data_IF_275631185531
#
_entry.id   IF_275631185531
#
_cell.length_a   1.000
_cell.length_b   1.000
_cell.length_c   1.000
_cell.angle_alpha   90.00
_cell.angle_beta   90.00
_cell.angle_gamma   90.00
#
_symmetry.space_group_name_H-M   'P 1'
#
loop_
_entity.id
_entity.type
_entity.pdbx_description
1 polymer ?
#
# COMPACT_ATOMS: atom_id res chain seq x y z
N UNK A 1 -34.07 9.43 23.90
CA UNK A 1 -34.48 7.70 23.89
C UNK A 1 -33.59 6.92 22.99
N UNK A 2 -33.46 5.60 23.44
CA UNK A 2 -32.55 5.02 22.98
C UNK A 2 -33.26 4.23 21.81
N UNK A 3 -32.22 3.95 20.73
CA UNK A 3 -32.76 3.45 19.06
C UNK A 3 -31.79 2.49 19.38
N UNK A 4 -32.25 1.33 19.50
CA UNK A 4 -31.20 0.00 19.29
C UNK A 4 -31.94 -0.46 18.00
N UNK A 5 -31.29 -1.16 16.74
CA UNK A 5 -32.05 -2.13 15.84
C UNK A 5 -30.66 -2.24 14.89
N UNK A 6 -30.86 -3.83 15.22
CA UNK A 6 -30.45 -5.37 15.13
C UNK A 6 -29.91 -5.85 13.50
N UNK A 7 -28.39 -5.99 13.38
CA UNK A 7 -28.01 -7.13 12.37
C UNK A 7 -29.43 -7.75 11.36
N UNK A 8 -28.96 -7.48 10.42
CA UNK A 8 -29.43 -8.74 9.20
C UNK A 8 -29.02 -8.25 7.99
N UNK A 9 -27.60 -8.73 7.30
CA UNK A 9 -27.76 -10.28 6.80
C UNK A 9 -27.79 -10.65 5.50
N UNK A 10 -26.75 -10.97 4.43
CA UNK A 10 -27.17 -12.00 3.46
C UNK A 10 -26.07 -11.49 2.36
N UNK A 11 -24.87 -12.38 2.68
CA UNK A 11 -23.75 -11.97 1.54
C UNK A 11 -23.74 -13.50 0.96
N UNK A 12 -23.88 -12.87 -0.52
CA UNK A 12 -24.48 -13.89 -1.73
C UNK A 12 -23.15 -13.77 -2.76
N UNK A 13 -22.58 -13.93 -2.62
CA UNK A 13 -21.58 -14.23 -3.90
C UNK A 13 -22.01 -14.88 -5.01
N UNK A 14 -21.56 -14.47 -6.06
CA UNK A 14 -21.77 -14.83 -7.02
C UNK A 14 -20.84 -14.55 -8.14
N UNK A 15 -20.10 -15.95 -8.48
CA UNK A 15 -18.61 -15.53 -9.33
C UNK A 15 -19.00 -16.00 -10.54
N UNK A 16 -18.42 -14.86 -11.56
CA UNK A 16 -18.21 -14.88 -12.71
C UNK A 16 -16.75 -15.03 -13.23
N UNK A 17 -16.09 -16.31 -13.69
CA UNK A 17 -15.07 -16.76 -13.91
C UNK A 17 -15.39 -16.55 -15.66
N UNK A 18 -14.95 -15.49 -16.52
CA UNK A 18 -14.67 -15.85 -17.80
C UNK A 18 -13.46 -15.43 -18.04
N UNK A 19 -13.01 -16.95 -18.46
CA UNK A 19 -11.61 -17.75 -19.09
C UNK A 19 -11.98 -17.22 -20.16
N UNK A 20 -11.51 -16.37 -21.40
CA UNK A 20 -11.62 -16.17 -22.25
C UNK A 20 -9.89 -15.93 -23.50
N UNK A 21 -9.77 -16.48 -24.65
CA UNK A 21 -8.49 -16.85 -25.27
C UNK A 21 -6.94 -16.38 -25.34
N UNK A 22 -6.41 -17.01 -25.82
CA UNK A 22 -6.19 -17.83 -27.20
C UNK A 22 -5.45 -18.46 -27.58
N UNK A 23 -5.86 -19.98 -28.21
CA UNK A 23 -5.25 -20.86 -28.93
C UNK A 23 -4.75 -19.93 -30.11
N UNK A 24 -2.76 -20.50 -30.31
CA UNK A 24 -2.23 -20.07 -31.55
C UNK A 24 -1.57 -21.13 -31.83
N UNK A 25 -1.00 -22.12 -32.20
CA UNK A 25 -1.67 -22.37 -33.96
C UNK A 25 -0.54 -22.30 -34.29
N UNK A 26 0.57 -23.45 -34.96
CA UNK A 26 1.14 -23.60 -35.82
C UNK A 26 2.65 -24.22 -35.67
N UNK A 27 2.09 -26.03 -35.34
CA UNK A 27 3.53 -26.33 -35.54
C UNK A 27 3.56 -26.69 -36.88
N UNK A 28 5.02 -26.57 -37.45
CA UNK A 28 5.16 -26.70 -38.76
C UNK A 28 6.62 -27.01 -38.82
N UNK A 29 7.63 -27.62 -39.17
CA UNK A 29 9.19 -27.43 -39.70
C UNK A 29 10.32 -26.54 -40.33
N UNK A 30 11.14 -26.53 -39.37
CA UNK A 30 12.70 -26.34 -40.46
C UNK A 30 13.40 -26.76 -39.58
N UNK A 31 14.31 -27.41 -39.73
CA UNK A 31 16.15 -27.96 -39.58
C UNK A 31 16.70 -26.64 -40.14
N UNK A 32 17.37 -26.30 -38.92
CA UNK A 32 19.21 -26.23 -39.08
C UNK A 32 19.56 -25.04 -40.35
N UNK A 33 20.34 -24.03 -39.80
CA UNK A 33 21.46 -22.90 -40.40
C UNK A 33 22.06 -22.53 -39.13
N UNK A 34 22.99 -22.48 -39.40
CA UNK A 34 24.51 -22.00 -38.45
C UNK A 34 24.43 -20.20 -38.68
N UNK A 35 25.81 -19.69 -38.16
CA UNK A 35 25.63 -19.24 -36.90
C UNK A 35 26.36 -17.79 -36.70
N UNK A 36 26.81 -17.10 -35.46
CA UNK A 36 27.28 -16.09 -34.95
C UNK A 36 26.70 -14.38 -35.37
N UNK A 37 26.29 -13.51 -34.61
CA UNK A 37 25.81 -12.42 -34.35
C UNK A 37 26.08 -11.93 -32.40
N UNK A 38 26.89 -11.76 -31.57
CA UNK A 38 26.64 -11.10 -30.49
C UNK A 38 26.75 -9.55 -30.61
N UNK A 39 25.80 -9.14 -30.39
CA UNK A 39 25.19 -8.86 -28.46
C UNK A 39 23.72 -8.06 -28.00
N UNK A 40 23.42 -8.01 -27.58
CA UNK A 40 23.69 -6.80 -26.62
C UNK A 40 23.45 -7.09 -25.27
N UNK A 41 25.04 -6.70 -24.39
CA UNK A 41 25.84 -6.47 -22.71
C UNK A 41 23.70 -5.97 -22.71
N UNK A 42 23.23 -6.46 -21.77
CA UNK A 42 22.47 -6.03 -20.65
C UNK A 42 22.78 -4.95 -20.24
N UNK A 43 22.49 -3.64 -20.68
CA UNK A 43 22.32 -2.61 -19.79
C UNK A 43 22.02 -2.41 -18.78
N UNK A 44 22.32 -3.50 -17.65
CA UNK A 44 21.90 -2.94 -16.50
C UNK A 44 22.02 -0.94 -16.11
N UNK A 45 20.80 -0.75 -16.39
CA UNK A 45 20.40 0.58 -15.53
C UNK A 45 20.25 0.26 -13.84
N UNK A 46 21.51 -0.15 -13.81
CA UNK A 46 21.71 0.86 -12.28
C UNK A 46 20.79 1.77 -12.13
N UNK A 47 20.14 1.54 -11.12
CA UNK A 47 19.47 2.40 -10.08
C UNK A 47 20.62 3.76 -9.86
N UNK A 48 20.72 5.00 -10.90
CA UNK A 48 21.58 5.67 -10.17
C UNK A 48 21.26 6.17 -9.44
N UNK A 49 22.73 6.35 -8.41
CA UNK A 49 22.16 6.97 -6.28
C UNK A 49 22.63 7.80 -6.61
N UNK A 50 21.79 8.79 -7.33
CA UNK A 50 21.50 10.64 -7.33
C UNK A 50 20.80 10.70 -5.97
N UNK A 51 21.60 10.95 -4.69
CA UNK A 51 21.32 11.47 -3.73
C UNK A 51 21.22 12.91 -3.89
N UNK A 52 19.91 13.78 -4.09
CA UNK A 52 20.03 14.89 -4.01
C UNK A 52 18.42 15.47 -4.90
N UNK A 53 17.18 15.07 -5.58
CA UNK A 53 16.47 15.85 -5.47
C UNK A 53 14.82 15.19 -4.90
N UNK A 54 14.64 16.01 -4.01
CA UNK A 54 12.87 15.47 -3.42
C UNK A 54 12.35 16.01 -4.26
N UNK A 55 11.36 15.45 -5.47
CA UNK A 55 10.63 15.81 -5.94
C UNK A 55 9.33 15.58 -5.72
N UNK A 56 8.75 16.10 -4.73
CA UNK A 56 7.46 15.98 -3.91
C UNK A 56 6.57 15.25 -5.28
N UNK A 57 6.30 14.60 -5.32
CA UNK A 57 4.80 13.86 -6.16
C UNK A 57 4.80 12.27 -6.18
N UNK A 58 5.62 11.57 -6.80
CA UNK A 58 6.07 10.57 -6.99
C UNK A 58 6.14 9.56 -5.94
N UNK A 59 7.07 9.90 -5.33
CA UNK A 59 7.16 8.92 -3.65
C UNK A 59 6.47 8.81 -2.70
N UNK A 60 5.68 10.21 -2.39
CA UNK A 60 4.56 10.74 -1.26
C UNK A 60 3.36 9.93 -1.93
N UNK A 61 2.80 9.88 -3.09
CA UNK A 61 1.73 9.77 -3.29
C UNK A 61 1.73 7.56 -3.37
N UNK A 62 2.81 7.24 -3.82
CA UNK A 62 3.05 5.81 -3.87
C UNK A 62 3.45 5.50 -2.31
N UNK A 63 4.07 6.07 -1.34
CA UNK A 63 3.93 5.52 0.31
C UNK A 63 3.10 5.93 0.63
N UNK A 64 1.93 6.87 0.16
CA UNK A 64 0.22 6.66 0.80
C UNK A 64 -0.80 5.51 0.04
N UNK A 65 -0.46 5.18 -1.22
CA UNK A 65 -0.82 3.74 -1.73
C UNK A 65 -0.21 2.52 -0.90
N UNK A 66 0.79 2.69 -0.59
CA UNK A 66 1.69 1.60 -0.15
C UNK A 66 0.74 1.45 1.25
N UNK A 67 0.88 2.22 1.96
CA UNK A 67 0.04 2.62 3.38
C UNK A 67 -1.83 2.10 3.20
N UNK A 68 -2.02 1.99 2.30
CA UNK A 68 -3.32 1.95 1.83
C UNK A 68 -3.83 0.41 2.26
N UNK A 69 -2.57 0.03 1.05
CA UNK A 69 -2.63 -1.35 0.72
C UNK A 69 -2.45 -2.19 2.15
N UNK A 70 -1.55 -1.98 2.85
CA UNK A 70 -1.07 -2.50 4.29
C UNK A 70 -1.87 -2.34 4.77
N UNK A 71 -3.24 -1.11 5.41
CA UNK A 71 -4.34 -0.88 6.01
C UNK A 71 -5.81 -1.45 5.39
N UNK A 72 -5.77 -1.96 3.99
CA UNK A 72 -7.10 -2.42 3.44
C UNK A 72 -7.91 -3.04 4.04
N UNK A 73 -7.36 -4.00 4.90
CA UNK A 73 -8.23 -4.91 5.54
C UNK A 73 -9.11 -4.19 6.48
N UNK A 74 -8.52 -2.89 7.15
CA UNK A 74 -8.89 -2.22 8.05
C UNK A 74 -9.91 -0.80 7.76
N UNK A 75 -10.13 -0.83 6.27
CA UNK A 75 -10.68 0.20 5.22
C UNK A 75 -9.48 1.62 5.98
N UNK A 76 -8.16 1.11 5.88
CA UNK A 76 -7.57 2.26 5.89
C UNK A 76 -7.23 2.91 4.79
N UNK A 77 -7.40 4.21 4.83
CA UNK A 77 -7.35 5.22 3.76
C UNK A 77 -6.05 6.45 4.06
N UNK A 78 -5.09 7.02 3.04
CA UNK A 78 -3.84 7.36 3.53
C UNK A 78 -3.52 8.54 2.65
N UNK A 79 -3.53 9.33 3.39
CA UNK A 79 -3.10 10.97 2.69
C UNK A 79 -2.23 12.17 2.99
N UNK A 80 -1.72 12.58 2.38
CA UNK A 80 -1.05 13.92 2.98
C UNK A 80 -1.62 15.14 3.73
N UNK A 81 -1.11 15.41 4.81
CA UNK A 81 -1.79 17.07 5.52
C UNK A 81 -0.51 17.46 5.33
N UNK A 82 0.08 18.34 4.59
CA UNK A 82 1.19 19.48 4.67
C UNK A 82 2.61 18.20 4.36
N UNK A 83 3.40 18.13 5.76
CA UNK A 83 4.11 17.43 5.82
C UNK A 83 4.16 15.67 7.09
N UNK A 84 2.54 15.85 6.90
CA UNK A 84 2.07 14.87 8.10
C UNK A 84 1.24 13.73 6.90
N UNK A 85 1.38 11.92 7.60
CA UNK A 85 0.86 11.38 6.65
C UNK A 85 -0.36 11.34 7.59
N UNK A 86 -1.58 11.16 7.59
CA UNK A 86 -2.73 10.96 8.43
C UNK A 86 -3.27 9.63 7.80
N UNK A 87 -3.08 8.41 8.63
CA UNK A 87 -4.03 7.47 8.35
C UNK A 87 -5.33 7.09 8.80
N UNK A 88 -6.44 7.17 8.03
CA UNK A 88 -7.87 6.72 8.91
C UNK A 88 -7.72 5.17 8.59
N UNK A 89 -8.41 4.70 10.04
CA UNK A 89 -8.79 3.61 9.66
C UNK A 89 -10.07 3.30 11.18
N UNK A 90 -10.75 2.22 10.48
CA UNK A 90 -11.85 2.04 11.55
C UNK A 90 -11.05 1.55 12.92
N UNK A 91 -11.55 2.25 14.59
CA UNK A 91 -11.31 1.49 15.49
C UNK A 91 -11.68 2.68 16.71
N UNK A 92 -10.98 2.77 17.57
CA UNK A 92 -11.06 3.60 18.89
C UNK A 92 -9.77 4.33 19.51
N UNK A 93 -9.30 5.48 19.42
CA UNK A 93 -8.76 5.81 19.80
C UNK A 93 -8.48 6.11 21.34
N UNK A 94 -9.37 5.75 22.09
CA UNK A 94 -9.71 5.78 23.48
C UNK A 94 -9.00 4.19 24.18
N UNK A 95 -8.72 3.52 23.57
CA UNK A 95 -8.24 2.35 24.02
C UNK A 95 -6.76 2.50 24.64
N UNK A 96 -6.32 2.05 25.93
CA UNK A 96 -4.83 2.16 26.17
C UNK A 96 -3.69 1.77 25.11
N UNK A 97 -3.76 1.14 23.77
CA UNK A 97 -2.55 0.61 22.84
C UNK A 97 -3.50 1.14 21.53
N UNK A 98 -3.94 2.03 21.47
CA UNK A 98 -4.89 2.50 20.24
C UNK A 98 -3.77 3.03 19.66
N UNK A 99 -4.02 2.93 18.42
CA UNK A 99 -2.78 3.32 17.03
C UNK A 99 -1.50 3.28 17.48
N UNK A 100 -1.12 2.13 18.32
CA UNK A 100 -0.07 1.70 18.84
C UNK A 100 0.77 0.32 17.93
N UNK A 101 -0.15 -0.36 16.64
CA UNK A 101 0.36 -1.06 15.99
C UNK A 101 0.31 -0.40 14.90
N UNK A 102 -0.60 0.41 14.23
CA UNK A 102 -0.46 1.23 13.13
C UNK A 102 0.54 2.25 13.08
N UNK A 103 0.62 2.88 13.86
CA UNK A 103 2.21 3.30 14.36
C UNK A 103 3.49 2.83 14.30
N UNK A 104 3.06 1.74 14.67
CA UNK A 104 4.70 1.16 14.73
C UNK A 104 4.72 0.27 13.00
N UNK A 105 3.90 -0.04 12.30
CA UNK A 105 4.10 0.13 11.03
C UNK A 105 4.51 1.46 10.16
N UNK A 106 3.68 2.54 10.68
CA UNK A 106 4.20 3.47 9.92
C UNK A 106 5.49 4.17 10.40
N UNK A 107 6.20 3.74 11.50
CA UNK A 107 7.37 3.76 11.83
C UNK A 107 8.27 3.25 11.18
N UNK A 108 7.87 2.15 10.55
CA UNK A 108 8.98 1.37 9.80
C UNK A 108 8.71 1.56 8.37
N UNK A 109 8.06 2.21 7.61
CA UNK A 109 7.69 2.48 6.59
C UNK A 109 8.20 3.94 6.54
N UNK A 110 7.99 5.02 7.47
CA UNK A 110 7.81 6.30 7.07
C UNK A 110 9.52 7.13 7.55
N UNK A 111 10.05 7.81 6.61
CA UNK A 111 11.28 8.39 7.61
C UNK A 111 11.06 9.08 8.88
N UNK A 112 12.35 9.14 9.58
CA UNK A 112 12.18 10.07 10.67
C UNK A 112 11.72 11.25 10.59
N UNK A 113 11.73 11.65 10.08
CA UNK A 113 11.45 13.35 9.88
C UNK A 113 9.97 13.65 9.43
N UNK A 114 8.82 12.68 8.97
CA UNK A 114 7.87 12.89 8.54
C UNK A 114 6.72 12.41 9.80
N UNK A 115 6.20 13.17 10.08
CA UNK A 115 5.07 13.57 10.81
C UNK A 115 4.13 12.45 10.96
N UNK A 116 3.36 11.64 11.74
CA UNK A 116 2.55 10.71 11.27
C UNK A 116 1.59 10.75 12.45
N UNK A 117 0.21 10.52 11.76
CA UNK A 117 -1.00 10.38 12.59
C UNK A 117 -1.69 9.33 12.18
N UNK A 118 -2.05 8.93 13.25
CA UNK A 118 -3.73 7.74 12.98
C UNK A 118 -5.14 8.48 13.59
N UNK A 119 -6.11 8.30 12.70
CA UNK A 119 -7.55 9.09 12.49
C UNK A 119 -7.78 7.99 12.67
N UNK A 120 -8.81 8.25 13.86
CA UNK A 120 -10.39 7.02 14.36
C UNK A 120 -11.55 7.75 14.01
N UNK A 121 -12.79 7.01 14.17
CA UNK A 121 -13.58 7.84 14.11
C UNK A 121 -13.88 8.78 15.35
N UNK A 122 -13.15 8.30 16.38
CA UNK A 122 -13.67 9.16 17.56
C UNK A 122 -12.41 9.73 18.03
N UNK A 123 -11.29 10.41 17.55
CA UNK A 123 -10.15 10.93 17.90
C UNK A 123 -9.04 11.03 16.43
N UNK A 124 -7.57 11.27 17.16
CA UNK A 124 -6.44 11.27 16.28
C UNK A 124 -5.44 10.95 17.54
N UNK A 125 -4.01 9.65 17.35
CA UNK A 125 -3.50 9.63 17.52
C UNK A 125 -2.21 10.05 16.94
N UNK A 126 -1.34 10.85 17.70
CA UNK A 126 0.20 11.52 17.17
C UNK A 126 0.75 9.78 17.60
N UNK A 127 1.68 9.57 16.49
CA UNK A 127 2.04 8.30 16.37
C UNK A 127 3.53 8.83 17.28
N UNK A 128 4.38 9.80 17.77
CA UNK A 128 5.67 9.91 18.18
C UNK A 128 4.93 9.64 19.86
N UNK A 129 3.77 10.20 20.37
CA UNK A 129 3.40 9.67 21.67
C UNK A 129 3.01 8.60 22.10
N UNK A 130 1.95 7.59 20.83
CA UNK A 130 1.64 6.66 21.03
C UNK A 130 3.34 5.45 21.36
N UNK A 131 4.10 5.76 20.84
CA UNK A 131 5.07 4.99 20.52
C UNK A 131 6.19 5.60 21.61
N UNK A 132 6.21 6.28 22.27
CA UNK A 132 6.48 6.77 23.44
C UNK A 132 6.32 6.37 24.86
N UNK A 133 5.23 5.58 24.99
CA UNK A 133 4.33 5.54 25.96
C UNK A 133 4.81 3.88 26.29
N UNK A 134 4.91 3.21 25.00
CA UNK A 134 4.69 1.64 24.98
C UNK A 134 5.94 0.99 26.16
#
# INVERSE_FOLDING_TARGET
MRARLVRAGAVVWAGLLVTAGAACGSGGDAPDADPATEPPVLKQTSPSSDSGSYAFGTDRDQLAEAVERAFSTQNGTAWWEGDTLVLSVDGDAGGPIAGFTECRVLDGLLQKRDAKVVEFPNGRVDCAEALSTG
#
